data_IF_396726237216
#
_entry.id   IF_396726237216
#
_cell.length_a   1.000
_cell.length_b   1.000
_cell.length_c   1.000
_cell.angle_alpha   90.00
_cell.angle_beta   90.00
_cell.angle_gamma   90.00
#
_symmetry.space_group_name_H-M   'P 1'
#
loop_
_entity.id
_entity.type
_entity.pdbx_description
1 polymer ?
#
# COMPACT_ATOMS: atom_id res chain seq x y z
N UNK A 1 7.56 -16.25 -16.68
CA UNK A 1 8.55 -16.66 -15.64
C UNK A 1 9.74 -16.21 -15.28
N UNK A 2 10.51 -16.86 -15.87
CA UNK A 2 12.44 -16.20 -15.63
C UNK A 2 12.09 -14.56 -16.02
N UNK A 3 11.38 -14.33 -17.38
CA UNK A 3 11.68 -12.68 -17.46
C UNK A 3 11.05 -11.62 -16.21
N UNK A 4 9.89 -12.48 -15.92
CA UNK A 4 9.12 -11.58 -14.23
C UNK A 4 9.91 -11.81 -13.61
N UNK A 5 10.49 -12.45 -12.58
CA UNK A 5 11.45 -12.68 -11.60
C UNK A 5 12.68 -12.38 -11.79
N UNK A 6 13.07 -11.79 -13.14
CA UNK A 6 14.41 -11.00 -13.54
C UNK A 6 13.96 -9.09 -13.07
N UNK A 7 12.94 -9.06 -13.63
CA UNK A 7 12.21 -7.53 -13.00
C UNK A 7 12.12 -7.39 -12.24
N UNK A 8 11.20 -7.91 -10.99
CA UNK A 8 11.07 -8.34 -9.96
C UNK A 8 12.65 -7.83 -8.90
N UNK A 9 13.39 -8.73 -9.20
CA UNK A 9 14.70 -8.94 -8.78
C UNK A 9 15.23 -7.17 -8.90
N UNK A 10 15.27 -7.03 -10.35
CA UNK A 10 16.09 -5.82 -10.66
C UNK A 10 15.22 -4.68 -10.15
N UNK A 11 14.26 -4.53 -9.91
CA UNK A 11 13.25 -3.60 -9.51
C UNK A 11 13.11 -3.12 -8.13
N UNK A 12 13.60 -4.62 -7.20
CA UNK A 12 13.49 -3.90 -5.82
C UNK A 12 15.03 -4.00 -5.63
N UNK A 13 16.23 -4.67 -5.94
CA UNK A 13 17.41 -4.17 -6.11
C UNK A 13 17.67 -2.59 -6.29
N UNK A 14 17.21 -2.49 -7.69
CA UNK A 14 17.24 -0.35 -7.58
C UNK A 14 16.44 0.33 -6.68
N UNK A 15 15.66 -0.39 -5.72
CA UNK A 15 14.86 0.41 -4.83
C UNK A 15 15.82 0.26 -3.91
N UNK A 16 15.80 -0.75 -3.37
CA UNK A 16 17.36 -1.00 -2.30
C UNK A 16 18.58 -0.19 -2.25
N UNK A 17 18.93 0.08 -3.65
CA UNK A 17 20.19 0.93 -3.47
C UNK A 17 20.27 2.31 -3.31
N UNK A 18 18.47 2.75 -4.10
CA UNK A 18 18.25 4.44 -3.81
C UNK A 18 18.08 4.41 -2.28
N UNK A 19 17.46 3.29 -1.36
CA UNK A 19 17.59 3.88 -0.13
C UNK A 19 18.77 3.83 0.64
N UNK A 20 19.70 2.73 0.05
CA UNK A 20 21.35 2.69 0.69
C UNK A 20 22.31 4.41 0.22
N UNK A 21 21.85 4.23 -0.38
CA UNK A 21 22.74 5.55 -1.02
C UNK A 21 22.43 6.62 -0.70
N UNK A 22 21.15 7.34 -0.54
CA UNK A 22 20.61 8.02 -0.09
C UNK A 22 19.56 8.14 0.43
N UNK A 23 18.97 8.25 1.92
CA UNK A 23 17.93 7.92 2.71
C UNK A 23 17.00 9.55 2.44
N UNK A 24 17.58 10.41 2.50
CA UNK A 24 17.16 11.56 1.85
C UNK A 24 16.64 11.55 0.85
N UNK A 25 16.97 11.36 -0.22
CA UNK A 25 16.50 11.50 -1.22
C UNK A 25 15.42 10.27 -2.15
N UNK A 26 15.56 9.03 -0.70
CA UNK A 26 14.14 8.17 -1.31
C UNK A 26 13.44 8.88 -0.77
N UNK A 27 13.30 9.64 0.55
CA UNK A 27 11.97 9.89 0.94
C UNK A 27 11.54 10.87 -0.14
N UNK A 28 12.86 11.93 -0.12
CA UNK A 28 12.29 13.06 -1.39
C UNK A 28 10.92 11.93 -2.70
N UNK A 29 11.86 11.70 -3.07
CA UNK A 29 11.49 10.76 -4.40
C UNK A 29 9.60 9.90 -4.10
N UNK A 30 9.64 9.43 -2.88
CA UNK A 30 8.61 8.58 -2.06
C UNK A 30 7.48 9.29 -2.22
N UNK A 31 7.98 11.16 -1.36
CA UNK A 31 6.87 11.75 -1.78
C UNK A 31 6.49 12.49 -2.73
N UNK A 32 7.35 12.56 -3.52
CA UNK A 32 7.26 13.05 -5.11
C UNK A 32 6.17 12.42 -5.48
N UNK A 33 6.47 11.42 -5.81
CA UNK A 33 5.34 10.18 -6.40
C UNK A 33 4.27 10.13 -5.97
N UNK A 34 4.20 10.26 -4.25
CA UNK A 34 2.97 10.33 -3.68
C UNK A 34 2.35 11.53 -4.08
N UNK A 35 2.86 12.33 -4.14
CA UNK A 35 1.86 13.81 -4.85
C UNK A 35 1.41 13.60 -6.06
N UNK A 36 2.63 13.02 -7.14
CA UNK A 36 1.74 12.69 -8.48
C UNK A 36 0.88 11.88 -8.64
N UNK A 37 0.68 10.79 -7.47
CA UNK A 37 0.00 9.51 -7.63
C UNK A 37 -1.70 10.48 -7.06
N UNK A 38 -1.76 11.40 -6.27
CA UNK A 38 -3.09 12.02 -5.53
C UNK A 38 -3.42 13.12 -6.62
N UNK A 39 -2.23 14.05 -7.38
CA UNK A 39 -3.16 14.25 -8.35
C UNK A 39 -3.57 13.94 -9.67
N UNK A 40 -3.13 12.58 -9.86
CA UNK A 40 -3.59 11.70 -10.94
C UNK A 40 -5.17 11.19 -10.37
N UNK A 41 -5.28 10.48 -9.43
CA UNK A 41 -6.65 10.16 -8.70
C UNK A 41 -7.49 11.44 -8.86
N UNK A 42 -7.30 12.47 -8.66
CA UNK A 42 -7.78 13.98 -8.31
C UNK A 42 -8.41 14.18 -10.44
N UNK A 43 -7.46 13.93 -11.07
CA UNK A 43 -7.51 14.28 -12.66
C UNK A 43 -8.27 13.11 -13.03
N UNK A 44 -8.34 11.64 -12.77
CA UNK A 44 -8.99 10.84 -13.49
C UNK A 44 -10.81 11.00 -13.12
N UNK A 45 -10.75 11.82 -11.66
CA UNK A 45 -12.37 11.98 -11.22
C UNK A 45 -13.08 12.95 -11.70
N UNK A 46 -11.92 14.17 -12.18
CA UNK A 46 -12.44 15.03 -12.93
C UNK A 46 -12.85 14.71 -14.25
N UNK A 47 -11.95 14.01 -14.77
CA UNK A 47 -12.27 13.37 -16.20
C UNK A 47 -13.60 12.71 -16.40
N UNK A 48 -13.73 11.50 -15.17
CA UNK A 48 -14.57 11.09 -14.87
C UNK A 48 -16.53 11.37 -15.13
N UNK A 49 -16.23 12.27 -14.40
CA UNK A 49 -17.67 13.49 -14.13
C UNK A 49 -17.79 13.97 -15.28
N UNK A 50 -17.16 14.91 -16.17
CA UNK A 50 -17.10 15.22 -18.14
C UNK A 50 -17.36 14.03 -18.05
N UNK A 51 -16.94 12.88 -18.36
CA UNK A 51 -17.44 12.19 -19.30
C UNK A 51 -19.11 11.54 -18.66
N UNK A 52 -19.15 12.11 -17.57
CA UNK A 52 -21.43 11.30 -17.36
C UNK A 52 -21.80 12.68 -18.16
N UNK A 53 -21.04 14.01 -17.88
CA UNK A 53 -21.95 15.04 -18.01
C UNK A 53 -22.07 15.31 -19.82
N UNK A 54 -20.48 15.20 -20.43
CA UNK A 54 -20.80 15.37 -22.04
C UNK A 54 -20.21 13.44 -22.48
N UNK A 55 -21.30 13.41 -23.35
CA UNK A 55 -21.33 11.94 -24.01
C UNK A 55 -20.14 11.70 -25.39
N UNK A 56 -18.70 12.63 -25.17
CA UNK A 56 -17.99 12.89 -25.97
C UNK A 56 -16.78 11.64 -26.32
N UNK A 57 -17.11 10.72 -25.54
CA UNK A 57 -16.02 9.20 -25.92
C UNK A 57 -16.95 8.08 -25.63
N UNK A 58 -17.99 8.11 -25.05
CA UNK A 58 -18.69 6.34 -24.65
C UNK A 58 -20.06 6.31 -24.98
N UNK A 59 -20.84 5.48 -25.86
CA UNK A 59 -21.83 5.69 -26.50
C UNK A 59 -22.87 5.63 -25.62
N UNK A 60 -22.74 5.11 -24.22
CA UNK A 60 -24.18 5.24 -23.05
C UNK A 60 -22.37 5.37 -21.86
N UNK A 61 -22.30 6.29 -21.16
CA UNK A 61 -21.79 6.46 -19.80
C UNK A 61 -22.39 5.95 -18.56
N UNK A 62 -23.33 5.59 -18.33
CA UNK A 62 -24.98 5.50 -17.99
C UNK A 62 -25.15 4.21 -17.85
N UNK A 63 -24.74 3.53 -18.65
CA UNK A 63 -25.14 1.83 -18.51
C UNK A 63 -24.98 1.10 -17.68
N UNK A 64 -23.72 0.93 -16.49
CA UNK A 64 -23.17 0.45 -15.91
C UNK A 64 -24.29 0.65 -14.69
N UNK A 65 -24.26 2.22 -14.47
CA UNK A 65 -25.58 2.17 -13.08
C UNK A 65 -26.77 2.16 -13.62
N UNK A 66 -27.38 2.02 -14.10
CA UNK A 66 -28.55 1.46 -14.34
C UNK A 66 -28.85 0.58 -14.42
N UNK A 67 -28.62 -1.10 -13.83
CA UNK A 67 -28.31 -1.81 -13.22
C UNK A 67 -27.44 -2.33 -12.75
N UNK A 68 -27.13 -1.13 -11.37
CA UNK A 68 -25.23 -1.38 -10.79
C UNK A 68 -25.54 -2.87 -10.26
N UNK A 69 -26.55 -3.29 -9.26
CA UNK A 69 -27.12 -4.89 -8.87
C UNK A 69 -26.82 -6.12 -9.34
N UNK A 70 -27.18 -5.75 -10.96
CA UNK A 70 -27.71 -6.89 -11.80
C UNK A 70 -26.08 -7.90 -12.02
N UNK A 71 -26.33 -9.20 -11.71
CA UNK A 71 -25.11 -10.18 -11.38
C UNK A 71 -24.91 -10.60 -9.88
N UNK A 72 -25.60 -9.88 -8.97
CA UNK A 72 -25.34 -10.00 -7.33
C UNK A 72 -25.94 -11.99 -7.07
N UNK A 73 -26.85 -11.88 -7.81
CA UNK A 73 -27.79 -12.82 -7.34
C UNK A 73 -26.75 -14.21 -7.83
N UNK A 74 -26.15 -14.95 -8.15
CA UNK A 74 -25.31 -15.39 -8.52
C UNK A 74 -23.58 -15.29 -8.14
N UNK A 75 -23.41 -14.38 -7.03
CA UNK A 75 -22.46 -14.27 -6.49
C UNK A 75 -21.98 -15.12 -5.41
N UNK A 76 -21.47 -16.25 -5.26
CA UNK A 76 -21.43 -16.98 -4.17
C UNK A 76 -20.49 -16.41 -2.79
N UNK A 77 -20.36 -16.83 -1.43
CA UNK A 77 -20.07 -16.51 -0.55
C UNK A 77 -18.33 -16.31 -0.89
N UNK A 78 -17.82 -17.09 -1.28
CA UNK A 78 -16.46 -17.46 -1.56
C UNK A 78 -16.22 -15.78 -2.31
N UNK A 79 -16.69 -15.80 -3.43
CA UNK A 79 -16.40 -14.68 -3.85
C UNK A 79 -16.50 -13.67 -3.76
N UNK A 80 -17.64 -13.52 -2.48
CA UNK A 80 -17.14 -11.78 -2.04
C UNK A 80 -16.24 -11.74 -0.57
N UNK A 81 -16.34 -12.95 -0.23
CA UNK A 81 -15.05 -12.49 0.85
C UNK A 81 -13.86 -12.38 -0.11
N UNK A 82 -13.57 -13.07 -1.43
CA UNK A 82 -11.97 -12.29 -1.91
C UNK A 82 -11.97 -11.43 -2.67
N UNK A 83 -13.38 -10.40 -2.89
CA UNK A 83 -13.54 -9.09 -3.27
C UNK A 83 -13.22 -8.16 -2.56
N UNK A 84 -13.83 -8.66 -0.98
CA UNK A 84 -13.64 -8.26 0.58
C UNK A 84 -11.94 -7.52 0.79
N UNK A 85 -11.16 -8.95 0.60
CA UNK A 85 -10.09 -8.95 0.55
C UNK A 85 -9.18 -8.47 -0.42
N UNK A 86 -9.90 -8.23 -1.50
CA UNK A 86 -8.83 -7.20 -2.56
C UNK A 86 -9.39 -5.67 -2.29
N UNK A 87 -10.14 -5.46 -1.84
CA UNK A 87 -11.02 -4.44 -1.46
C UNK A 87 -9.87 -3.63 -0.39
N UNK A 88 -10.06 -4.64 0.68
CA UNK A 88 -9.55 -3.82 2.08
C UNK A 88 -7.84 -4.17 1.57
N UNK A 89 -7.20 -4.84 0.68
CA UNK A 89 -5.95 -4.66 0.33
C UNK A 89 -5.85 -3.57 -0.21
N UNK A 90 -6.43 -2.86 -0.60
CA UNK A 90 -5.98 -1.32 -1.92
C UNK A 90 -5.92 -0.17 -0.51
N UNK A 91 -6.55 -0.77 0.96
CA UNK A 91 -6.45 0.21 1.56
C UNK A 91 -5.07 0.11 3.01
N UNK A 92 -4.68 -1.14 2.59
CA UNK A 92 -3.40 -1.58 3.39
C UNK A 92 -1.91 -0.39 3.35
N UNK A 93 -1.25 -0.22 4.03
CA UNK A 93 -0.11 0.38 4.11
C UNK A 93 -0.29 1.64 4.63
N UNK A 94 -1.32 2.41 5.43
CA UNK A 94 -1.39 3.08 6.28
C UNK A 94 -0.50 3.17 7.73
N UNK A 95 -0.14 1.64 7.73
CA UNK A 95 0.83 1.58 8.71
C UNK A 95 2.35 1.85 8.71
N UNK A 96 2.39 1.89 7.61
CA UNK A 96 4.09 2.33 7.34
C UNK A 96 4.31 3.80 7.88
N UNK A 97 3.03 4.52 7.85
CA UNK A 97 3.67 5.98 8.44
C UNK A 97 3.87 6.18 9.89
N UNK A 98 3.55 4.75 10.72
CA UNK A 98 3.99 5.01 11.73
C UNK A 98 5.65 3.78 11.91
N UNK A 99 6.03 3.36 11.10
CA UNK A 99 7.57 2.52 10.94
C UNK A 99 8.29 4.54 10.74
N UNK A 100 7.83 5.05 10.65
CA UNK A 100 8.57 6.53 10.42
C UNK A 100 8.35 7.56 11.10
N UNK A 101 7.42 7.28 12.59
CA UNK A 101 7.15 8.49 13.37
C UNK A 101 8.11 9.26 14.28
N UNK A 102 8.99 8.88 14.23
CA UNK A 102 10.26 9.59 14.82
C UNK A 102 11.14 10.70 14.32
N UNK A 103 10.46 11.01 12.88
CA UNK A 103 10.94 11.98 11.88
C UNK A 103 9.90 12.82 11.60
N UNK A 104 8.36 12.73 12.11
CA UNK A 104 7.38 12.96 12.14
C UNK A 104 7.43 14.67 13.06
N UNK A 105 7.38 16.07 12.66
CA UNK A 105 7.23 16.99 13.70
C UNK A 105 5.51 16.64 14.26
N UNK A 106 5.47 17.18 15.45
CA UNK A 106 4.52 16.63 15.90
C UNK A 106 3.49 15.46 15.80
N UNK A 107 4.26 14.05 16.10
CA UNK A 107 3.24 12.82 15.60
C UNK A 107 2.31 12.90 16.23
N UNK A 108 2.16 13.41 17.46
CA UNK A 108 0.59 12.96 18.26
C UNK A 108 -0.40 13.67 17.42
N UNK A 109 -0.26 14.90 16.70
CA UNK A 109 -1.34 16.09 16.35
C UNK A 109 -1.50 15.55 14.35
N UNK A 110 -0.27 15.28 14.32
CA UNK A 110 0.09 15.10 12.98
C UNK A 110 -0.71 13.34 12.68
N UNK A 111 -0.64 12.72 13.53
CA UNK A 111 -1.35 11.34 13.09
C UNK A 111 -2.72 11.69 13.66
N UNK A 112 -2.93 12.01 14.36
CA UNK A 112 -4.73 12.31 14.82
C UNK A 112 -5.04 12.88 13.42
N UNK A 113 -4.83 13.78 12.94
CA UNK A 113 -5.05 14.49 11.56
C UNK A 113 -5.32 13.23 10.41
N UNK A 114 -3.71 12.74 10.36
CA UNK A 114 -3.81 11.67 9.29
C UNK A 114 -5.31 10.81 9.30
N UNK A 115 -5.93 10.29 10.08
CA UNK A 115 -7.10 9.39 9.88
C UNK A 115 -8.39 10.90 9.33
N UNK A 116 -8.94 11.58 9.31
CA UNK A 116 -9.63 12.12 8.50
C UNK A 116 -9.32 12.76 7.23
N UNK A 117 -8.12 12.72 7.24
CA UNK A 117 -7.06 13.21 5.45
C UNK A 117 -7.54 11.66 5.08
N UNK A 118 -7.06 10.75 5.20
CA UNK A 118 -7.61 9.18 5.08
C UNK A 118 -8.82 8.89 4.40
N UNK A 119 -9.95 8.96 4.76
CA UNK A 119 -11.28 9.32 4.51
C UNK A 119 -11.58 10.39 3.34
N UNK A 120 -10.69 11.15 2.80
CA UNK A 120 -10.55 12.09 1.85
C UNK A 120 -9.79 11.30 0.58
N UNK A 121 -9.26 10.67 0.93
CA UNK A 121 -8.41 9.72 -0.12
C UNK A 121 -9.47 8.23 -0.25
N UNK A 122 -9.62 7.46 0.86
CA UNK A 122 -11.02 6.80 0.12
C UNK A 122 -11.93 7.09 -0.24
N UNK A 123 -12.18 8.55 -0.21
CA UNK A 123 -13.73 8.50 -1.20
C UNK A 123 -13.16 9.02 -2.59
N UNK A 124 -11.72 9.59 -2.73
CA UNK A 124 -11.27 9.16 -4.45
C UNK A 124 -11.49 8.23 -4.49
N UNK A 125 -11.16 7.18 -3.80
CA UNK A 125 -10.90 5.80 -4.53
C UNK A 125 -12.44 5.69 -4.58
N UNK A 126 -13.47 5.83 -4.37
CA UNK A 126 -14.83 4.91 -4.85
C UNK A 126 -15.21 5.73 -5.66
N UNK A 127 -14.54 7.30 -6.11
CA UNK A 127 -14.95 8.22 -7.15
C UNK A 127 -13.93 7.86 -8.36
N UNK A 128 -13.28 7.01 -7.94
CA UNK A 128 -12.17 6.34 -9.28
C UNK A 128 -12.75 5.66 -9.86
N UNK A 129 -13.20 4.61 -9.16
CA UNK A 129 -14.28 3.68 -9.49
C UNK A 129 -15.42 3.85 -10.42
N UNK A 130 -16.42 4.94 -10.05
CA UNK A 130 -17.38 5.81 -10.55
C UNK A 130 -16.80 5.83 -11.91
N UNK A 131 -16.04 6.48 -12.28
CA UNK A 131 -14.99 7.16 -13.33
C UNK A 131 -14.94 5.79 -14.20
N UNK A 132 -13.85 4.82 -13.49
CA UNK A 132 -13.85 3.77 -14.50
C UNK A 132 -14.83 3.03 -14.90
N UNK A 133 -16.11 2.79 -14.38
CA UNK A 133 -17.00 2.21 -14.95
C UNK A 133 -18.81 3.18 -15.77
N UNK A 134 -17.98 4.82 -16.10
CA UNK A 134 -18.58 5.98 -16.20
C UNK A 134 -17.92 4.96 -17.87
N UNK A 135 -16.95 4.96 -18.26
CA UNK A 135 -15.89 4.98 -19.74
C UNK A 135 -15.48 3.48 -19.72
N UNK A 136 -15.81 2.71 -19.43
CA UNK A 136 -16.10 1.20 -19.69
C UNK A 136 -16.90 -0.01 -19.76
N UNK A 137 -17.25 -0.55 -20.34
CA UNK A 137 -18.18 -1.69 -19.54
C UNK A 137 -18.04 -2.68 -18.56
N UNK A 138 -18.65 -3.42 -17.58
CA UNK A 138 -18.08 -4.27 -16.87
C UNK A 138 -17.68 -5.58 -17.21
N UNK A 139 -18.00 -6.04 -18.66
CA UNK A 139 -17.29 -7.10 -19.31
C UNK A 139 -16.35 -6.29 -19.98
N UNK A 140 -15.79 -5.30 -21.09
CA UNK A 140 -14.59 -4.83 -21.24
C UNK A 140 -13.15 -4.65 -19.91
N UNK A 141 -13.92 -4.42 -19.00
CA UNK A 141 -12.90 -4.26 -17.60
C UNK A 141 -12.38 -5.56 -16.87
N UNK A 142 -13.59 -6.89 -17.06
CA UNK A 142 -13.38 -8.07 -16.69
C UNK A 142 -12.15 -8.88 -18.05
N UNK A 143 -12.36 -8.79 -19.32
CA UNK A 143 -11.92 -9.22 -20.14
C UNK A 143 -10.27 -8.52 -20.34
N UNK A 144 -10.06 -7.17 -19.88
CA UNK A 144 -8.81 -6.21 -20.05
C UNK A 144 -7.98 -6.88 -19.20
N UNK A 145 -6.69 -6.69 -20.52
CA UNK A 145 -5.48 -7.54 -19.66
C UNK A 145 -4.16 -5.93 -19.40
N UNK A 146 -5.13 -4.80 -19.18
CA UNK A 146 -4.55 -4.05 -18.59
C UNK A 146 -5.41 -3.47 -17.09
N UNK A 147 -4.85 -2.91 -16.55
CA UNK A 147 -5.52 -2.32 -14.88
C UNK A 147 -6.51 -1.01 -15.38
N UNK A 148 -7.96 -1.33 -14.81
CA UNK A 148 -9.04 -0.17 -15.06
C UNK A 148 -8.48 1.22 -15.26
N UNK A 149 -7.40 1.75 -14.41
CA UNK A 149 -6.71 2.49 -15.04
C UNK A 149 -6.31 3.15 -16.30
N UNK A 150 -5.53 1.94 -17.06
CA UNK A 150 -5.15 1.97 -18.47
C UNK A 150 -6.41 1.88 -19.23
N UNK A 151 -7.16 1.16 -19.32
CA UNK A 151 -8.24 1.02 -19.91
C UNK A 151 -9.18 2.81 -20.35
N UNK A 152 -9.06 3.26 -18.92
CA UNK A 152 -9.84 4.35 -19.18
C UNK A 152 -9.07 5.20 -19.79
N UNK A 153 -7.56 5.62 -19.59
CA UNK A 153 -6.66 6.15 -20.52
C UNK A 153 -6.90 5.60 -21.90
N UNK A 154 -6.73 4.74 -21.99
CA UNK A 154 -7.30 4.64 -23.64
C UNK A 154 -8.30 4.81 -24.43
N UNK A 155 -9.68 5.06 -23.74
CA UNK A 155 -10.97 5.02 -24.07
C UNK A 155 -11.37 6.66 -24.35
N UNK A 156 -10.74 7.66 -22.89
CA UNK A 156 -10.48 8.61 -23.21
C UNK A 156 -9.55 9.36 -23.48
N UNK A 157 -8.38 8.84 -24.42
CA UNK A 157 -7.07 9.49 -24.86
C UNK A 157 -6.68 9.34 -26.23
N UNK A 158 -7.09 7.70 -26.13
CA UNK A 158 -7.27 7.19 -27.78
C UNK A 158 -5.63 6.26 -26.77
N UNK A 159 -5.62 4.80 -28.07
CA UNK A 159 -4.52 4.58 -28.34
C UNK A 159 -3.06 5.08 -28.75
N UNK A 160 -3.03 6.19 -28.63
CA UNK A 160 -1.45 6.98 -28.53
C UNK A 160 -0.59 6.85 -27.53
N UNK A 161 0.53 7.86 -27.71
CA UNK A 161 1.70 8.08 -27.02
C UNK A 161 0.50 8.43 -25.14
N UNK A 162 -0.51 8.53 -25.25
CA UNK A 162 -1.16 8.95 -23.90
C UNK A 162 -1.35 7.32 -23.37
N UNK A 163 -1.64 6.38 -23.71
CA UNK A 163 -1.81 4.86 -23.46
C UNK A 163 -0.41 4.35 -22.99
N UNK A 164 0.53 4.94 -23.71
CA UNK A 164 2.02 4.10 -22.98
C UNK A 164 2.58 5.28 -22.19
N UNK A 165 2.48 6.75 -21.87
CA UNK A 165 2.53 7.10 -20.95
C UNK A 165 1.79 6.60 -19.49
N UNK A 166 0.52 6.28 -19.96
CA UNK A 166 -0.36 6.11 -18.37
C UNK A 166 0.38 4.58 -17.87
N UNK A 167 0.42 3.53 -18.87
CA UNK A 167 1.13 2.26 -18.17
C UNK A 167 2.76 2.57 -17.41
N UNK A 168 3.30 3.70 -17.88
CA UNK A 168 4.83 4.41 -17.51
C UNK A 168 4.38 4.78 -15.83
N UNK A 169 3.76 5.79 -15.76
CA UNK A 169 3.15 5.97 -14.51
C UNK A 169 2.58 4.57 -13.68
N UNK A 170 1.89 4.06 -14.25
CA UNK A 170 0.93 3.04 -13.52
C UNK A 170 2.59 1.74 -12.66
N UNK A 171 3.37 1.50 -14.14
CA UNK A 171 4.68 1.18 -13.16
C UNK A 171 5.66 2.64 -12.20
N UNK A 172 5.31 3.31 -12.22
CA UNK A 172 6.54 4.58 -11.07
C UNK A 172 5.44 4.50 -10.18
N UNK A 173 3.97 4.36 -10.35
CA UNK A 173 3.13 4.21 -9.27
C UNK A 173 3.35 3.03 -8.09
N UNK A 174 3.93 1.54 -8.69
CA UNK A 174 3.86 0.60 -7.76
C UNK A 174 5.22 0.79 -7.92
N UNK A 175 6.07 1.72 -7.90
CA UNK A 175 7.74 1.50 -7.81
C UNK A 175 7.96 2.34 -6.11
N UNK A 176 7.11 3.51 -6.70
CA UNK A 176 6.84 3.93 -5.54
C UNK A 176 6.09 3.62 -3.95
N UNK A 177 5.50 2.59 -4.24
CA UNK A 177 4.81 2.29 -3.36
C UNK A 177 5.82 1.29 -3.05
N UNK A 178 6.96 0.63 -3.37
CA UNK A 178 7.55 -0.50 -2.87
C UNK A 178 8.75 0.25 -1.94
N UNK A 179 9.17 1.80 -2.46
CA UNK A 179 9.83 2.65 -2.07
C UNK A 179 9.35 3.29 -0.73
N UNK A 180 8.38 3.33 -0.80
CA UNK A 180 7.57 3.71 0.57
C UNK A 180 7.27 2.51 2.14
N UNK A 181 7.26 1.46 1.22
CA UNK A 181 7.48 0.51 1.95
C UNK A 181 8.18 0.12 2.71
N UNK A 182 9.45 -0.13 1.72
CA UNK A 182 11.06 0.03 1.99
C UNK A 182 11.40 0.90 3.26
N UNK A 183 10.77 1.93 2.87
CA UNK A 183 11.49 3.42 3.71
C UNK A 183 11.20 3.00 5.25
N UNK A 184 9.79 2.34 5.60
CA UNK A 184 9.22 2.05 6.73
C UNK A 184 10.46 0.67 7.25
N UNK A 185 10.07 -0.05 6.52
CA UNK A 185 10.58 -1.24 7.30
C UNK A 185 12.28 -1.42 7.22
N UNK A 186 13.00 -0.68 6.67
CA UNK A 186 14.43 -0.21 7.03
C UNK A 186 14.68 0.48 8.39
N UNK A 187 13.20 1.20 8.94
CA UNK A 187 13.91 1.86 9.82
C UNK A 187 13.43 1.35 11.13
N UNK A 188 12.37 0.17 11.00
CA UNK A 188 11.94 -0.64 12.16
C UNK A 188 13.24 -1.89 12.22
N UNK A 189 13.86 -1.93 11.41
CA UNK A 189 15.00 -2.82 11.53
C UNK A 189 16.29 -2.34 11.58
N UNK A 190 16.40 -1.06 11.55
CA UNK A 190 17.63 -0.06 12.37
C UNK A 190 17.28 0.13 13.55
N UNK A 191 16.13 -0.09 14.31
CA UNK A 191 15.95 0.32 15.37
C UNK A 191 16.08 -1.28 16.35
N UNK A 192 15.43 -2.61 15.89
CA UNK A 192 15.28 -3.57 16.18
C UNK A 192 17.06 -3.85 16.14
N UNK A 193 18.16 -3.99 15.25
CA UNK A 193 19.50 -3.63 15.14
C UNK A 193 20.14 -2.85 16.39
N UNK A 194 19.60 -1.65 16.60
CA UNK A 194 20.20 -1.04 17.59
C UNK A 194 19.60 -1.33 18.97
N UNK A 195 18.93 -2.14 19.13
CA UNK A 195 18.63 -2.86 20.51
C UNK A 195 19.21 -3.77 20.49
N UNK A 196 19.83 -4.29 19.75
CA UNK A 196 20.77 -5.77 19.88
C UNK A 196 19.76 -7.14 19.79
N UNK A 197 18.61 -7.05 19.07
CA UNK A 197 17.61 -8.43 19.03
C UNK A 197 17.91 -8.91 17.97
N UNK A 198 18.54 -8.79 17.07
CA UNK A 198 18.62 -9.10 15.73
C UNK A 198 19.98 -10.46 16.14
N UNK A 199 19.92 -12.12 16.02
CA UNK A 199 20.78 -12.50 16.43
C UNK A 199 22.16 -13.20 15.86
N UNK A 200 21.64 -12.79 14.54
CA UNK A 200 22.94 -12.63 13.48
C UNK A 200 23.54 -11.14 12.68
N UNK A 201 23.00 -10.49 13.51
CA UNK A 201 23.69 -9.07 13.26
C UNK A 201 24.43 -7.99 13.78
N UNK A 202 25.01 -8.55 14.97
CA UNK A 202 26.39 -7.72 15.57
C UNK A 202 26.97 -7.02 14.23
N UNK A 203 26.35 -6.48 13.19
CA UNK A 203 26.93 -5.68 12.56
C UNK A 203 27.20 -4.04 13.27
N UNK A 204 28.29 -3.97 13.89
CA UNK A 204 28.08 -2.71 14.88
C UNK A 204 27.52 -1.27 14.07
N UNK A 205 27.81 -0.13 14.78
CA UNK A 205 27.40 0.94 14.24
C UNK A 205 28.24 1.68 12.66
N UNK A 206 28.66 0.68 12.04
CA UNK A 206 29.37 0.91 11.07
C UNK A 206 28.50 1.87 10.30
N UNK A 207 28.27 3.20 10.01
CA UNK A 207 27.46 3.94 9.19
C UNK A 207 28.26 4.45 7.97
N UNK A 208 29.30 3.14 7.57
CA UNK A 208 30.34 3.89 6.47
C UNK A 208 30.08 3.06 5.17
N UNK A 209 30.10 3.46 4.03
CA UNK A 209 30.37 4.37 3.47
C UNK A 209 29.07 5.41 3.24
N UNK A 210 27.95 4.85 3.53
CA UNK A 210 26.83 5.92 3.11
C UNK A 210 25.93 6.30 4.13
N UNK A 211 26.57 6.53 5.39
CA UNK A 211 25.46 7.10 6.96
C UNK A 211 24.31 5.96 7.44
N UNK A 212 24.22 4.81 6.11
CA UNK A 212 23.19 4.10 6.51
C UNK A 212 23.63 2.77 7.03
N UNK A 213 23.05 2.14 8.32
CA UNK A 213 23.81 0.48 8.52
C UNK A 213 23.44 -1.00 7.69
N UNK A 214 24.23 -0.87 6.77
CA UNK A 214 24.27 -1.60 5.54
C UNK A 214 23.84 -3.15 5.68
N UNK A 215 24.64 -3.43 7.14
CA UNK A 215 23.93 -5.25 6.74
C UNK A 215 22.38 -5.58 7.10
N UNK A 216 21.42 -4.55 8.04
CA UNK A 216 20.40 -4.87 7.99
C UNK A 216 19.72 -5.16 6.61
N UNK A 217 19.73 -3.72 5.55
CA UNK A 217 19.81 -3.89 4.33
C UNK A 217 19.92 -5.30 3.27
N UNK A 218 20.88 -5.70 3.39
CA UNK A 218 22.09 -6.94 2.38
C UNK A 218 20.95 -7.81 2.65
N UNK A 219 20.82 -8.03 4.02
CA UNK A 219 20.44 -9.46 4.69
C UNK A 219 18.68 -9.67 4.75
N UNK A 220 18.00 -7.83 4.24
CA UNK A 220 16.85 -7.94 4.16
C UNK A 220 16.58 -8.31 2.59
N UNK A 221 17.26 -7.93 1.72
CA UNK A 221 17.76 -8.10 0.20
C UNK A 221 17.59 -9.39 -0.12
N UNK A 222 18.90 -10.18 0.54
CA UNK A 222 18.97 -11.82 0.17
C UNK A 222 17.70 -12.28 0.64
N UNK A 223 17.27 -12.11 1.94
CA UNK A 223 15.92 -12.87 1.95
C UNK A 223 15.01 -12.77 1.23
N UNK A 224 14.65 -11.62 0.56
CA UNK A 224 13.64 -11.21 -0.39
C UNK A 224 13.93 -11.66 -1.78
N UNK A 225 15.10 -11.59 -2.32
CA UNK A 225 15.47 -12.23 -3.67
C UNK A 225 15.48 -14.02 -3.44
N UNK A 226 16.02 -13.98 -2.18
CA UNK A 226 15.71 -15.98 -2.15
C UNK A 226 14.09 -16.31 -2.36
N UNK A 227 13.36 -15.42 -2.05
CA UNK A 227 12.24 -15.43 -1.79
C UNK A 227 11.03 -15.01 -3.08
N UNK A 228 11.82 -14.82 -3.97
CA UNK A 228 11.51 -14.08 -5.49
C UNK A 228 11.93 -15.31 -6.13
N UNK A 229 12.72 -16.16 -6.11
CA UNK A 229 13.76 -16.89 -6.72
C UNK A 229 13.41 -18.51 -6.63
N UNK A 230 13.26 -18.42 -5.86
CA UNK A 230 13.14 -19.91 -5.03
C UNK A 230 11.67 -20.74 -5.28
N UNK A 231 10.75 -19.71 -4.51
CA UNK A 231 9.71 -20.66 -4.89
C UNK A 231 9.11 -20.45 -6.09
N UNK A 232 8.12 -21.57 -6.91
CA UNK A 232 7.84 -21.57 -8.22
C UNK A 232 6.80 -20.37 -8.34
N UNK A 233 6.41 -20.11 -9.82
CA UNK A 233 5.46 -19.08 -9.89
C UNK A 233 4.06 -19.21 -10.02
N UNK A 234 3.09 -19.03 -9.47
CA UNK A 234 2.20 -19.68 -9.35
C UNK A 234 1.38 -20.07 -8.03
N UNK A 235 0.86 -20.91 -7.62
CA UNK A 235 0.41 -21.26 -6.44
C UNK A 235 1.13 -21.26 -4.96
N UNK A 236 2.00 -21.62 -5.62
CA UNK A 236 3.26 -22.08 -3.94
C UNK A 236 3.72 -20.51 -3.88
N UNK A 237 3.73 -19.62 -4.68
CA UNK A 237 4.30 -18.27 -4.35
C UNK A 237 3.14 -17.82 -3.51
N UNK A 238 1.96 -17.67 -3.82
CA UNK A 238 0.60 -16.90 -3.60
C UNK A 238 0.46 -17.76 -1.89
N UNK A 239 0.70 -19.37 -1.63
CA UNK A 239 0.57 -19.43 -0.43
C UNK A 239 1.81 -19.24 0.35
N UNK A 240 2.91 -18.74 0.10
CA UNK A 240 4.14 -18.26 1.19
C UNK A 240 3.43 -17.14 1.45
N UNK A 241 2.89 -15.98 0.20
CA UNK A 241 2.12 -15.11 0.96
C UNK A 241 1.17 -14.92 1.94
N UNK A 242 0.24 -15.65 1.53
CA UNK A 242 -1.04 -16.00 2.37
C UNK A 242 -0.72 -16.74 3.74
N UNK A 243 0.86 -17.06 3.77
CA UNK A 243 1.35 -17.55 5.24
C UNK A 243 1.76 -16.43 6.18
N UNK A 244 2.21 -15.24 5.14
CA UNK A 244 3.03 -14.72 6.17
C UNK A 244 1.82 -13.40 6.29
N UNK A 245 0.73 -13.65 6.26
CA UNK A 245 -0.53 -12.96 6.92
C UNK A 245 -0.99 -13.12 8.42
N UNK A 246 -0.36 -14.81 8.85
CA UNK A 246 -0.82 -15.29 10.30
C UNK A 246 0.00 -14.58 11.29
N UNK A 247 1.64 -14.51 10.95
CA UNK A 247 2.23 -13.62 11.38
C UNK A 247 2.17 -12.08 12.15
N UNK A 248 1.30 -11.71 11.17
CA UNK A 248 1.00 -10.18 11.20
C UNK A 248 -0.20 -9.90 12.06
N UNK A 249 -1.05 -10.74 11.72
CA UNK A 249 -2.57 -10.68 13.22
C UNK A 249 -1.97 -11.64 14.32
N UNK A 250 -1.10 -12.59 14.24
CA UNK A 250 -0.45 -12.80 15.59
C UNK A 250 -0.08 -11.94 16.64
N UNK A 251 0.99 -11.09 16.24
CA UNK A 251 1.41 -9.78 16.65
C UNK A 251 0.67 -8.78 16.79
N UNK A 252 -0.06 -8.46 15.98
CA UNK A 252 -1.41 -7.30 15.81
C UNK A 252 -2.24 -7.74 17.03
N UNK A 253 -2.37 -9.20 17.63
CA UNK A 253 -3.65 -9.35 18.24
C UNK A 253 -2.91 -8.79 19.74
N UNK A 254 -1.91 -9.29 19.81
CA UNK A 254 -1.01 -9.34 21.09
C UNK A 254 -0.59 -8.16 21.36
N UNK A 255 -0.07 -7.17 20.33
CA UNK A 255 -0.31 -5.89 20.58
C UNK A 255 -1.54 -5.09 21.28
N UNK A 256 -2.36 -5.37 20.72
CA UNK A 256 -3.82 -5.21 21.09
C UNK A 256 -4.10 -5.54 22.38
N UNK A 257 -3.80 -6.84 23.07
CA UNK A 257 -4.13 -7.56 24.30
C UNK A 257 -2.89 -6.78 25.09
N UNK A 258 -1.83 -6.29 25.03
CA UNK A 258 -0.32 -5.59 25.51
C UNK A 258 -1.41 -3.83 25.58
N UNK A 259 -2.02 -2.84 24.96
CA UNK A 259 -2.06 -2.47 25.28
C UNK A 259 -3.21 -2.22 26.10
N UNK A 260 -4.23 -3.21 26.20
CA UNK A 260 -5.19 -3.26 27.06
C UNK A 260 -4.93 -3.35 28.35
N UNK A 261 -3.69 -4.58 28.83
CA UNK A 261 -2.93 -4.81 29.66
C UNK A 261 -2.19 -3.13 30.40
N UNK A 262 -1.56 -2.71 29.37
CA UNK A 262 -0.69 -1.13 29.65
C UNK A 262 -2.00 -0.68 30.50
N UNK A 263 -2.81 -0.67 29.92
CA UNK A 263 -3.69 0.77 30.08
C UNK A 263 -4.70 0.40 31.48
N UNK A 264 -5.05 -0.52 31.78
CA UNK A 264 -5.11 -1.21 33.18
C UNK A 264 -4.52 -1.12 34.06
N UNK A 265 -3.37 -1.35 34.15
CA UNK A 265 -1.91 -0.93 35.00
C UNK A 265 -1.46 0.35 35.21
N UNK A 266 -1.54 1.43 34.30
CA UNK A 266 -1.27 2.51 34.52
C UNK A 266 -2.65 3.30 35.38
N UNK A 267 -3.44 2.81 34.92
CA UNK A 267 -4.68 3.10 35.73
C UNK A 267 -4.56 2.93 36.82
N UNK A 268 -4.34 1.45 37.33
CA UNK A 268 -4.04 1.49 38.95
C UNK A 268 -2.91 2.19 39.54
N UNK A 269 -2.09 2.66 38.79
CA UNK A 269 -0.52 3.54 39.42
C UNK A 269 -0.90 4.58 39.41
N UNK A 270 -2.08 5.01 38.82
CA UNK A 270 -2.59 6.63 38.99
C UNK A 270 -1.58 7.43 38.13
N UNK A 271 -0.89 6.74 37.16
CA UNK A 271 -0.06 7.23 35.88
C UNK A 271 -0.94 8.40 35.21
N UNK A 272 -0.53 9.58 34.21
CA UNK A 272 -1.20 10.68 33.97
C UNK A 272 -1.70 9.95 32.78
N UNK A 273 -2.51 10.11 32.27
CA UNK A 273 -3.17 9.85 31.26
C UNK A 273 -2.09 10.54 29.86
N UNK A 274 -1.92 9.93 28.60
CA UNK A 274 -1.30 9.62 27.30
C UNK A 274 -1.43 10.86 27.12
N UNK A 275 -0.54 11.98 25.68
CA UNK A 275 -1.58 12.59 25.01
C UNK A 275 -2.42 12.06 24.15
N UNK A 276 -2.30 11.29 23.75
CA UNK A 276 -3.19 10.44 22.86
C UNK A 276 -3.45 8.74 23.69
N UNK A 277 -5.07 9.03 23.37
CA UNK A 277 -6.05 7.89 24.27
C UNK A 277 -6.72 7.07 22.71
N UNK A 278 -6.22 6.13 22.05
CA UNK A 278 -6.83 5.42 21.42
C UNK A 278 -8.41 5.04 22.15
N UNK A 279 -9.41 5.05 21.34
CA UNK A 279 -11.12 4.49 22.29
C UNK A 279 -11.00 3.21 22.00
N UNK A 280 -11.64 3.04 23.19
CA UNK A 280 -11.72 1.45 24.05
C UNK A 280 -12.33 0.76 22.96
N UNK A 281 -13.33 1.22 22.04
CA UNK A 281 -13.72 0.67 20.70
C UNK A 281 -12.82 0.12 19.65
N UNK A 282 -11.85 0.99 19.60
CA UNK A 282 -11.25 0.56 17.93
C UNK A 282 -9.39 0.19 18.23
N UNK A 283 -9.86 -0.47 20.17
CA UNK A 283 -9.27 -1.44 20.39
C UNK A 283 -9.16 -2.91 20.41
N UNK A 284 -10.76 -3.04 21.23
CA UNK A 284 -11.53 -4.21 20.94
C UNK A 284 -11.58 -4.58 19.36
N UNK A 285 -11.99 -3.58 18.34
CA UNK A 285 -11.73 -4.02 16.72
C UNK A 285 -10.62 -4.44 16.72
N UNK A 286 -9.43 -3.54 16.68
CA UNK A 286 -8.03 -4.57 16.36
C UNK A 286 -8.18 -5.31 16.76
N UNK A 287 -8.19 -6.50 18.09
CA UNK A 287 -8.29 -7.10 18.45
C UNK A 287 -9.13 -8.13 17.54
N UNK A 288 -9.86 -8.24 17.13
CA UNK A 288 -11.12 -9.32 16.23
C UNK A 288 -10.84 -9.22 14.94
N UNK A 289 -10.36 -8.08 14.01
CA UNK A 289 -10.29 -7.68 13.01
C UNK A 289 -8.93 -8.53 12.42
#
# INVERSE_FOLDING_TARGET
DWKLKGIDVASYTVADLVLVFSTKWSLRLANTIGLVKLVTLVFIRITGLVVLEDHISVKDPSANFRSAFAGTSSATTYGVTNALTKVVSSYMGYENAFNVVNEVKNPTKTLQWSAPLSLVTATLYVLANIAYFSCASKQEILDSKVVAAGLFFEKVFGTGGAASAVNFWICLSAFGNLLAVLIGQFRMLRECGRQGVLPLLHFGPRRKPFGTPLGPYVVKWAFTILMILAPPAGDAFNFIVDIAIYPVAFFGTLLGVGLVITRYRRARLGVPSPDYRAWPITIVFSIFS
#
